data_IF_220456770710
#
_entry.id   IF_220456770710
#
_cell.length_a   1.000
_cell.length_b   1.000
_cell.length_c   1.000
_cell.angle_alpha   90.00
_cell.angle_beta   90.00
_cell.angle_gamma   90.00
#
_symmetry.space_group_name_H-M   'P 1'
#
loop_
_entity.id
_entity.type
_entity.pdbx_description
1 polymer ?
#
# COMPACT_ATOMS: atom_id res chain seq x y z
N UNK A 1 -11.21 6.06 1.29
CA UNK A 1 -11.13 5.21 0.21
C UNK A 1 -12.67 4.87 1.07
N UNK A 2 -13.11 3.94 0.15
CA UNK A 2 -14.32 3.52 0.49
C UNK A 2 -14.03 1.77 -0.25
N UNK A 3 -14.61 0.91 0.78
CA UNK A 3 -14.14 -0.35 0.35
C UNK A 3 -15.36 -1.07 -0.28
N UNK A 4 -15.42 -2.39 -1.20
CA UNK A 4 -16.93 -2.57 -1.82
C UNK A 4 -16.65 -4.21 -2.26
N UNK A 5 -17.20 -5.49 -1.95
CA UNK A 5 -16.94 -6.43 -2.76
C UNK A 5 -17.91 -6.64 -3.89
N UNK A 6 -17.00 -7.34 -5.20
CA UNK A 6 -16.88 -6.97 -6.70
C UNK A 6 -18.77 -7.87 -6.65
N UNK A 7 -19.52 -6.93 -6.96
CA UNK A 7 -20.73 -8.13 -7.26
C UNK A 7 -21.08 -9.66 -7.26
N UNK A 8 -19.68 -10.03 -8.38
CA UNK A 8 -19.27 -11.67 -8.94
C UNK A 8 -19.02 -12.83 -7.64
N UNK A 9 -18.73 -11.67 -6.50
CA UNK A 9 -17.62 -12.71 -5.52
C UNK A 9 -18.36 -13.85 -4.84
N UNK A 10 -18.06 -15.17 -4.39
CA UNK A 10 -18.74 -16.17 -3.54
C UNK A 10 -19.00 -15.80 -2.04
N UNK A 11 -20.23 -15.88 -1.77
CA UNK A 11 -20.66 -16.07 0.04
C UNK A 11 -19.69 -15.79 0.47
N UNK A 12 -18.96 -17.24 0.08
CA UNK A 12 -17.83 -18.05 1.33
C UNK A 12 -16.56 -16.98 0.98
N UNK A 13 -16.23 -16.35 0.00
CA UNK A 13 -15.31 -15.79 -0.17
C UNK A 13 -15.46 -14.58 0.77
N UNK A 14 -16.68 -13.66 0.58
CA UNK A 14 -17.21 -12.52 1.48
C UNK A 14 -16.92 -12.37 3.24
N UNK A 15 -17.28 -13.62 3.17
CA UNK A 15 -16.95 -13.70 5.22
C UNK A 15 -15.79 -14.49 5.15
N UNK A 16 -14.77 -14.80 4.49
CA UNK A 16 -13.30 -14.88 4.51
C UNK A 16 -12.49 -13.08 4.60
N UNK A 17 -13.19 -12.38 4.08
CA UNK A 17 -12.69 -11.40 3.90
C UNK A 17 -13.19 -9.81 4.71
N UNK A 18 -12.34 -9.32 5.27
CA UNK A 18 -12.40 -7.93 5.54
C UNK A 18 -12.60 -7.18 4.91
N UNK A 19 -14.47 -6.77 5.09
CA UNK A 19 -14.49 -5.31 4.20
C UNK A 19 -15.20 -3.94 5.33
N UNK A 20 -14.98 -3.25 5.54
CA UNK A 20 -15.34 -2.05 6.18
C UNK A 20 -16.99 -1.09 5.25
N UNK A 21 -17.68 -0.94 6.08
CA UNK A 21 -18.45 -0.38 5.94
C UNK A 21 -18.58 1.20 5.65
N UNK A 22 -17.42 1.61 6.78
CA UNK A 22 -17.10 2.98 6.92
C UNK A 22 -15.93 3.63 5.68
N UNK A 23 -15.84 4.42 5.22
CA UNK A 23 -14.73 5.13 4.72
C UNK A 23 -13.20 4.82 5.34
N UNK A 24 -12.48 5.17 4.99
CA UNK A 24 -10.78 4.43 6.65
C UNK A 24 -9.51 5.76 5.31
N UNK A 25 -8.43 5.82 5.99
CA UNK A 25 -7.46 6.28 5.37
C UNK A 25 -6.98 5.18 3.81
N UNK A 26 -7.07 6.06 2.62
CA UNK A 26 -6.52 5.31 1.78
C UNK A 26 -4.78 5.76 1.21
N UNK A 27 -3.88 4.81 2.12
CA UNK A 27 -2.67 4.74 1.54
C UNK A 27 -2.46 3.60 0.70
N UNK A 28 -2.68 4.17 -0.86
CA UNK A 28 -2.77 3.57 -1.77
C UNK A 28 -1.93 4.32 -3.10
N UNK A 29 -1.69 3.42 -4.14
CA UNK A 29 -1.40 4.29 -5.04
C UNK A 29 -2.65 4.95 -5.92
N UNK A 30 -3.79 4.07 -5.97
CA UNK A 30 -4.69 4.88 -6.63
C UNK A 30 -5.39 5.85 -6.47
N UNK A 31 -5.70 6.07 -4.94
CA UNK A 31 -5.35 7.48 -3.75
C UNK A 31 -4.39 8.38 -4.29
N UNK A 32 -2.91 8.61 -4.67
CA UNK A 32 -2.19 9.42 -4.55
C UNK A 32 -1.95 10.56 -5.81
N UNK A 33 -1.46 11.51 -5.37
CA UNK A 33 -1.31 12.45 -6.11
C UNK A 33 0.26 12.98 -5.48
N UNK A 34 1.48 13.09 -6.68
CA UNK A 34 2.56 13.07 -6.43
C UNK A 34 3.16 14.02 -7.39
N UNK A 35 4.10 14.99 -6.68
CA UNK A 35 4.59 15.74 -7.97
C UNK A 35 5.69 14.69 -8.32
N UNK A 36 6.21 15.37 -9.94
CA UNK A 36 7.02 14.31 -10.67
C UNK A 36 8.70 14.31 -10.13
N UNK A 37 8.73 15.59 -9.88
CA UNK A 37 10.32 15.53 -8.85
C UNK A 37 10.32 14.85 -7.57
N UNK A 38 9.13 14.90 -6.79
CA UNK A 38 9.13 13.96 -5.25
C UNK A 38 9.23 12.21 -5.95
N UNK A 39 8.17 11.82 -6.56
CA UNK A 39 8.46 10.91 -7.35
C UNK A 39 9.93 10.45 -7.52
N UNK A 40 10.65 11.23 -8.32
CA UNK A 40 12.17 10.72 -8.79
C UNK A 40 12.83 10.50 -7.78
N UNK A 41 13.11 11.78 -6.94
CA UNK A 41 13.46 11.63 -5.69
C UNK A 41 13.94 10.54 -4.63
N UNK A 42 12.23 10.44 -4.45
CA UNK A 42 12.42 8.96 -4.10
C UNK A 42 12.47 7.48 -4.51
N UNK A 43 12.47 7.51 -6.30
CA UNK A 43 12.88 6.43 -7.07
C UNK A 43 11.59 5.31 -7.30
N UNK A 44 11.49 4.94 -8.14
CA UNK A 44 10.64 3.72 -8.96
C UNK A 44 9.95 3.06 -8.02
N UNK A 45 8.81 2.66 -8.27
CA UNK A 45 8.64 1.36 -7.66
C UNK A 45 9.79 -0.28 -7.99
N UNK A 46 9.68 -0.47 -6.88
CA UNK A 46 10.69 -1.75 -6.92
C UNK A 46 10.14 -2.83 -7.31
N UNK A 47 10.65 -3.76 -7.94
CA UNK A 47 10.44 -4.93 -8.88
C UNK A 47 10.14 -5.96 -7.88
N UNK A 48 10.86 -5.78 -6.96
CA UNK A 48 11.54 -7.07 -6.39
C UNK A 48 9.93 -7.40 -5.72
N UNK A 49 9.87 -7.16 -5.05
CA UNK A 49 8.52 -6.87 -3.87
C UNK A 49 7.03 -7.27 -4.82
N UNK A 50 6.42 -8.48 -4.05
CA UNK A 50 5.36 -9.12 -4.75
C UNK A 50 4.16 -8.43 -4.43
N UNK A 51 3.97 -7.83 -3.37
CA UNK A 51 2.84 -6.84 -2.54
C UNK A 51 3.27 -5.82 -2.24
N UNK A 52 4.49 -6.05 -1.93
CA UNK A 52 4.99 -5.03 -0.56
C UNK A 52 5.85 -3.69 -1.78
N UNK A 53 5.34 -3.03 -3.08
CA UNK A 53 6.12 -2.18 -3.84
C UNK A 53 5.30 -0.95 -3.15
N UNK A 54 4.59 -0.67 -3.33
CA UNK A 54 3.84 0.69 -2.93
C UNK A 54 4.34 0.79 -1.37
N UNK A 55 4.45 -0.20 -0.41
CA UNK A 55 4.61 -0.09 1.42
C UNK A 55 6.24 0.45 1.44
N UNK A 56 7.14 -0.51 0.50
CA UNK A 56 8.41 -0.02 -0.10
C UNK A 56 8.45 1.50 0.18
N UNK A 57 7.73 2.00 -1.22
CA UNK A 57 8.16 3.32 -1.85
C UNK A 57 7.76 4.45 -0.61
N UNK A 58 6.51 3.82 -0.23
CA UNK A 58 5.63 4.81 0.94
C UNK A 58 6.48 5.48 2.18
N UNK A 59 7.51 4.02 2.32
CA UNK A 59 8.24 4.14 3.93
C UNK A 59 9.58 4.89 3.20
N UNK A 60 10.33 4.59 2.13
CA UNK A 60 11.30 5.39 1.12
C UNK A 60 11.16 6.88 1.27
N UNK A 61 9.63 7.21 0.90
CA UNK A 61 9.15 8.68 0.76
C UNK A 61 9.50 9.16 2.80
N UNK A 62 8.65 8.47 3.21
CA UNK A 62 8.53 9.16 4.61
C UNK A 62 10.20 9.13 5.76
N UNK A 63 11.00 8.18 5.05
CA UNK A 63 12.51 8.57 5.62
C UNK A 63 12.79 9.62 4.89
N UNK A 64 12.41 9.38 3.60
CA UNK A 64 13.17 11.23 2.91
C UNK A 64 12.50 12.90 3.47
N UNK A 65 11.52 12.34 3.98
CA UNK A 65 10.24 13.46 4.98
C UNK A 65 10.14 13.88 4.15
N UNK A 66 9.43 13.55 2.66
CA UNK A 66 8.29 14.02 1.77
C UNK A 66 7.59 14.47 2.92
N UNK A 67 6.27 15.94 2.63
CA UNK A 67 5.48 16.01 3.07
C UNK A 67 3.60 15.64 2.46
N UNK A 68 3.28 14.55 3.43
CA UNK A 68 2.31 13.70 3.29
C UNK A 68 1.17 14.08 3.25
N UNK A 69 0.05 14.91 2.30
CA UNK A 69 -1.18 15.23 3.19
C UNK A 69 -2.41 14.33 2.36
N UNK A 70 -3.14 13.96 3.79
CA UNK A 70 -4.06 13.05 3.61
C UNK A 70 -5.31 14.01 3.36
N UNK A 71 -6.02 13.62 2.28
CA UNK A 71 -7.06 14.46 1.68
C UNK A 71 -8.60 14.10 2.73
N UNK A 72 -9.42 14.25 3.37
CA UNK A 72 -10.54 13.81 3.92
C UNK A 72 -11.57 12.95 3.02
N UNK A 73 -11.59 13.32 1.93
CA UNK A 73 -12.64 13.38 0.64
C UNK A 73 -12.05 11.60 0.44
N UNK A 74 -13.08 10.75 0.36
CA UNK A 74 -13.23 9.92 -0.61
C UNK A 74 -12.94 9.94 -2.38
N UNK A 75 -11.45 9.66 -2.54
CA UNK A 75 -10.93 9.99 -3.79
C UNK A 75 -11.20 8.17 -4.59
N UNK A 76 -11.22 7.35 -3.79
CA UNK A 76 -10.99 6.07 -4.14
C UNK A 76 -12.07 5.27 -3.72
N UNK A 77 -13.03 4.51 -4.63
CA UNK A 77 -13.19 3.07 -3.98
C UNK A 77 -12.63 1.84 -4.59
N UNK A 78 -12.08 1.00 -3.75
CA UNK A 78 -11.33 0.01 -3.75
C UNK A 78 -12.62 -1.52 -3.98
N UNK A 79 -12.39 -1.99 -5.23
CA UNK A 79 -12.92 -3.57 -5.27
C UNK A 79 -12.23 -4.16 -5.00
N UNK A 80 -12.98 -5.12 -4.12
CA UNK A 80 -12.49 -6.39 -3.31
C UNK A 80 -12.78 -7.34 -4.38
N UNK A 81 -11.80 -8.35 -4.63
CA UNK A 81 -12.19 -9.69 -5.62
C UNK A 81 -11.08 -10.83 -5.56
N UNK A 82 -11.75 -12.04 -6.02
CA UNK A 82 -10.81 -13.01 -5.05
C UNK A 82 -9.42 -13.26 -6.04
N UNK A 83 -9.57 -12.52 -7.40
CA UNK A 83 -7.87 -12.23 -7.78
C UNK A 83 -7.40 -10.84 -7.41
N UNK A 84 -7.69 -10.67 -6.64
CA UNK A 84 -6.99 -9.35 -5.83
C UNK A 84 -5.53 -9.65 -5.96
N UNK A 85 -4.22 -8.83 -5.94
CA UNK A 85 -3.07 -9.29 -5.90
C UNK A 85 -3.12 -10.00 -4.12
N UNK A 86 -3.05 -8.98 -3.38
CA UNK A 86 -3.22 -9.47 -1.70
C UNK A 86 -3.82 -11.01 -1.58
N UNK A 87 -5.14 -11.23 -2.03
CA UNK A 87 -5.33 -12.59 -1.83
C UNK A 87 -4.87 -13.59 -2.61
N UNK A 88 -4.02 -13.22 -3.93
CA UNK A 88 -3.36 -14.48 -4.60
C UNK A 88 -2.01 -14.97 -3.99
N UNK A 89 -1.55 -13.56 -3.73
CA UNK A 89 -0.27 -13.59 -3.06
C UNK A 89 -0.21 -13.71 -1.52
N UNK A 90 -0.54 -13.95 -1.20
CA UNK A 90 -1.09 -14.16 1.03
C UNK A 90 0.59 -14.70 1.60
N UNK A 91 0.96 -15.58 0.55
CA UNK A 91 2.34 -16.13 1.03
C UNK A 91 3.41 -15.12 1.25
N UNK A 92 2.89 -13.50 0.52
CA UNK A 92 3.87 -12.88 0.43
C UNK A 92 3.75 -11.87 1.62
N UNK A 93 2.65 -11.71 2.18
CA UNK A 93 2.65 -11.10 3.28
C UNK A 93 3.56 -10.75 4.33
N UNK A 94 4.51 -11.51 4.40
CA UNK A 94 5.84 -11.12 5.04
C UNK A 94 6.99 -10.36 4.75
N UNK A 95 6.69 -9.55 3.50
CA UNK A 95 7.26 -8.88 2.62
C UNK A 95 7.38 -7.44 3.29
N UNK A 96 6.14 -7.24 4.01
CA UNK A 96 6.12 -6.32 4.94
C UNK A 96 7.04 -6.24 6.05
N UNK A 97 7.40 -7.50 6.84
CA UNK A 97 8.40 -7.38 8.12
C UNK A 97 10.04 -7.14 7.10
N UNK A 98 10.13 -7.34 5.65
CA UNK A 98 11.62 -7.37 4.99
C UNK A 98 11.64 -6.22 4.56
N UNK A 99 10.41 -5.35 4.40
CA UNK A 99 10.59 -4.28 4.32
C UNK A 99 10.80 -2.97 5.56
N UNK A 100 10.82 -2.98 6.32
CA UNK A 100 10.53 -2.68 7.89
C UNK A 100 11.79 -2.52 8.37
N UNK A 101 12.33 -4.43 7.90
CA UNK A 101 13.64 -4.46 8.71
C UNK A 101 14.86 -3.63 7.42
N UNK A 102 14.35 -3.74 5.90
CA UNK A 102 15.60 -2.30 5.43
C UNK A 102 15.44 -1.06 5.93
N UNK A 103 14.24 -0.69 6.05
CA UNK A 103 13.80 0.55 6.80
C UNK A 103 15.14 0.91 7.67
N UNK A 104 15.10 -0.10 9.02
CA UNK A 104 15.72 -0.25 10.08
C UNK A 104 17.28 0.25 9.65
N UNK A 105 17.71 -0.68 9.08
CA UNK A 105 19.24 -1.11 8.60
C UNK A 105 19.19 0.40 7.85
N UNK A 106 18.70 1.45 6.56
CA UNK A 106 18.64 2.19 6.26
C UNK A 106 19.48 3.33 7.54
N UNK A 107 18.46 3.15 8.65
CA UNK A 107 18.15 4.69 9.73
C UNK A 107 19.79 4.39 10.73
N UNK A 108 20.02 3.19 10.99
CA UNK A 108 20.95 2.51 11.43
C UNK A 108 22.74 3.27 10.49
N UNK A 109 22.47 3.36 9.14
CA UNK A 109 23.84 3.55 8.72
C UNK A 109 23.90 4.78 8.36
N UNK A 110 22.74 6.00 9.02
CA UNK A 110 23.21 7.38 9.04
C UNK A 110 23.52 8.02 10.31
N UNK A 111 23.43 7.19 11.45
CA UNK A 111 23.42 6.96 12.77
C UNK A 111 25.00 6.89 13.38
N UNK A 112 25.51 5.98 12.48
CA UNK A 112 27.03 5.57 12.46
C UNK A 112 27.90 6.41 11.43
#
# INVERSE_FOLDING_TARGET
MKQFFSPEVAQTFRESIYCPDSSMPGYLPSAMMVKKEALFRVGQFDSQWQIGEWANWYVRASELKLHIKMLPEIVTLRRIHESNKGVLQRKSVKEYVHILKASLDRRRKIEK
#
